data_IF_106117091548
#
_entry.id   IF_106117091548
#
_cell.length_a   1.000
_cell.length_b   1.000
_cell.length_c   1.000
_cell.angle_alpha   90.00
_cell.angle_beta   90.00
_cell.angle_gamma   90.00
#
_symmetry.space_group_name_H-M   'P 1'
#
loop_
_entity.id
_entity.type
_entity.pdbx_description
1 polymer ?
#
# COMPACT_ATOMS: atom_id res chain seq x y z
N UNK A 1 8.53 -8.33 -15.81
CA UNK A 1 9.16 -8.32 -15.22
C UNK A 1 8.65 -8.47 -13.99
N UNK A 2 9.40 -9.35 -12.58
CA UNK A 2 9.04 -10.17 -11.56
C UNK A 2 8.64 -9.03 -10.83
N UNK A 3 7.37 -8.61 -9.87
CA UNK A 3 7.10 -7.54 -9.05
C UNK A 3 8.07 -7.53 -8.04
N UNK A 4 8.94 -8.29 -7.64
CA UNK A 4 9.81 -8.54 -6.23
C UNK A 4 10.91 -7.00 -6.88
N UNK A 5 10.82 -7.03 -8.52
CA UNK A 5 12.14 -6.24 -8.84
C UNK A 5 12.25 -4.66 -8.43
N UNK A 6 10.54 -4.30 -7.75
CA UNK A 6 10.21 -2.73 -7.51
C UNK A 6 11.15 -2.63 -6.15
N UNK A 7 10.78 -3.40 -5.56
CA UNK A 7 12.27 -3.22 -3.59
C UNK A 7 13.60 -3.57 -4.25
N UNK A 8 13.60 -4.21 -4.87
CA UNK A 8 14.92 -5.22 -5.10
C UNK A 8 16.14 -3.91 -6.02
N UNK A 9 15.22 -3.09 -7.04
CA UNK A 9 16.13 -2.52 -7.62
C UNK A 9 16.52 -0.84 -6.80
N UNK A 10 15.57 -0.43 -5.30
CA UNK A 10 15.77 0.18 -5.04
C UNK A 10 16.67 -0.28 -3.74
N UNK A 11 16.98 -1.66 -3.17
CA UNK A 11 17.39 -1.90 -2.21
C UNK A 11 19.01 -1.99 -3.18
N UNK A 12 19.06 -2.55 -4.41
CA UNK A 12 20.53 -2.25 -4.94
C UNK A 12 21.18 -0.92 -4.88
N UNK A 13 20.34 -0.20 -5.75
CA UNK A 13 20.77 1.73 -6.19
C UNK A 13 21.23 2.10 -4.73
N UNK A 14 20.32 1.69 -3.30
CA UNK A 14 21.01 2.47 -2.45
C UNK A 14 21.84 1.44 -1.57
N UNK A 15 22.37 0.37 -1.96
CA UNK A 15 23.25 -0.87 -1.42
C UNK A 15 22.59 -1.13 0.30
N UNK A 16 21.48 -1.27 0.17
CA UNK A 16 20.79 -1.85 1.46
C UNK A 16 21.16 -3.28 1.10
N UNK A 17 21.07 -3.57 2.85
CA UNK A 17 21.34 -5.17 2.47
C UNK A 17 20.22 -6.10 3.93
N UNK A 18 18.97 -5.14 4.24
CA UNK A 18 17.98 -5.66 4.47
C UNK A 18 17.03 -6.09 3.94
N UNK A 19 15.91 -6.51 4.31
CA UNK A 19 14.99 -7.07 3.69
C UNK A 19 14.11 -6.54 2.44
N UNK A 20 14.13 -6.73 1.27
CA UNK A 20 14.03 -6.52 0.14
C UNK A 20 12.67 -7.39 -0.31
N UNK A 21 11.12 -6.98 -0.29
CA UNK A 21 10.21 -7.90 -0.74
C UNK A 21 9.09 -6.69 -1.58
N UNK A 22 8.09 -7.13 -2.46
CA UNK A 22 6.79 -6.47 -2.46
C UNK A 22 5.55 -7.49 -2.05
N UNK A 23 4.19 -6.68 -1.42
CA UNK A 23 3.92 -7.18 -1.44
C UNK A 23 2.36 -7.46 -2.18
N UNK A 24 1.30 -7.94 -2.30
CA UNK A 24 0.00 -7.16 -2.88
C UNK A 24 -0.79 -7.95 -1.71
N UNK A 25 -1.67 -7.07 -1.52
CA UNK A 25 -2.82 -7.09 -0.84
C UNK A 25 -4.34 -6.10 -1.53
N UNK A 26 -4.14 -6.11 -2.95
CA UNK A 26 -5.21 -4.87 -3.42
C UNK A 26 -4.87 -3.97 -2.51
N UNK A 27 -5.86 -3.32 -2.19
CA UNK A 27 -5.90 -1.71 -1.57
C UNK A 27 -5.09 -1.51 -0.69
N UNK A 28 -4.88 -2.22 0.11
CA UNK A 28 -4.40 -2.04 1.30
C UNK A 28 -2.65 -2.13 1.17
N UNK A 29 -2.24 -2.21 0.21
CA UNK A 29 -1.08 -3.34 -0.17
C UNK A 29 0.48 -2.26 0.76
N UNK A 30 0.54 -0.89 0.56
CA UNK A 30 1.41 0.00 0.68
C UNK A 30 1.28 0.25 2.56
N UNK A 31 -0.23 0.06 3.06
CA UNK A 31 -0.42 -0.07 4.42
C UNK A 31 0.23 -1.10 5.54
N UNK A 32 0.17 -2.35 4.98
CA UNK A 32 0.39 -3.80 4.67
C UNK A 32 1.82 -3.71 5.11
N UNK A 33 2.52 -3.41 3.99
CA UNK A 33 4.03 -3.19 3.68
C UNK A 33 4.53 -2.29 4.55
N UNK A 34 4.02 -1.00 5.08
CA UNK A 34 4.07 -0.50 6.31
C UNK A 34 4.32 -1.04 7.52
N UNK A 35 3.20 -1.74 7.51
CA UNK A 35 2.95 -2.27 9.39
C UNK A 35 4.57 -3.84 8.96
N UNK A 36 4.43 -4.16 8.11
CA UNK A 36 5.55 -4.74 7.83
C UNK A 36 6.77 -4.42 8.22
N UNK A 37 7.23 -3.32 7.67
CA UNK A 37 8.29 -2.45 7.93
C UNK A 37 8.58 -2.20 9.60
N UNK A 38 7.18 -1.63 10.30
CA UNK A 38 7.05 -1.24 11.71
C UNK A 38 7.13 -2.37 12.24
N UNK A 39 6.58 -3.32 12.33
CA UNK A 39 7.15 -4.81 13.14
C UNK A 39 8.48 -4.93 12.72
N UNK A 40 9.50 -5.25 11.46
CA UNK A 40 10.70 -5.69 11.53
C UNK A 40 11.54 -4.70 12.19
N UNK A 41 11.35 -3.06 12.39
CA UNK A 41 12.09 -2.37 13.15
C UNK A 41 11.64 -2.56 14.63
N UNK A 42 10.68 -2.21 15.06
CA UNK A 42 10.37 -3.12 16.18
C UNK A 42 10.81 -4.53 17.09
N UNK A 43 11.32 -5.31 15.99
CA UNK A 43 11.17 -6.64 16.83
C UNK A 43 13.34 -6.55 16.45
N UNK A 44 13.78 -5.79 16.03
CA UNK A 44 15.04 -5.49 15.85
C UNK A 44 15.79 -5.73 14.38
N UNK A 45 14.89 -6.09 13.56
CA UNK A 45 15.17 -6.98 12.29
C UNK A 45 16.10 -6.15 11.59
N UNK A 46 15.56 -4.68 11.41
CA UNK A 46 16.07 -3.38 11.05
C UNK A 46 16.17 -2.80 11.53
N UNK A 47 16.90 -1.11 11.26
CA UNK A 47 17.08 -0.07 12.26
C UNK A 47 15.93 1.31 11.32
N UNK A 48 15.98 1.18 10.01
CA UNK A 48 15.63 1.86 9.41
C UNK A 48 14.70 0.83 7.83
N UNK A 49 13.78 1.41 7.20
CA UNK A 49 13.02 1.00 6.19
C UNK A 49 12.47 1.91 5.32
N UNK A 50 12.56 1.86 4.24
CA UNK A 50 11.62 2.52 3.08
C UNK A 50 10.36 1.75 3.13
N UNK A 51 9.10 2.47 2.88
CA UNK A 51 8.28 1.32 2.34
C UNK A 51 7.71 2.52 1.19
N UNK A 52 7.35 2.11 0.38
CA UNK A 52 6.80 2.51 -1.17
C UNK A 52 5.41 1.56 -1.22
N UNK A 53 4.43 2.72 -2.26
CA UNK A 53 2.57 2.18 -2.63
C UNK A 53 3.25 3.04 -4.13
N UNK A 54 2.91 1.93 -5.12
CA UNK A 54 2.40 2.96 -6.54
C UNK A 54 0.96 2.11 -7.12
N UNK A 55 0.67 2.70 -7.65
CA UNK A 55 -0.30 2.57 -8.48
C UNK A 55 -0.59 3.28 -9.85
N UNK A 56 -0.57 2.43 -11.25
CA UNK A 56 -0.62 2.91 -12.49
C UNK A 56 -2.04 2.62 -13.19
N UNK A 57 -2.79 3.78 -13.85
CA UNK A 57 -4.01 3.46 -14.63
C UNK A 57 -3.68 2.95 -16.50
N UNK A 58 -2.60 2.46 -16.65
CA UNK A 58 -2.13 2.54 -18.27
C UNK A 58 -3.25 1.33 -18.98
N UNK A 59 -3.44 0.83 -18.58
CA UNK A 59 -4.27 -0.51 -18.94
C UNK A 59 -6.08 -0.28 -19.23
N UNK A 60 -6.75 0.13 -19.94
CA UNK A 60 -8.17 0.41 -20.10
C UNK A 60 -8.89 -0.60 -19.65
N UNK A 61 -8.54 -2.15 -19.87
CA UNK A 61 -9.64 -3.12 -19.71
C UNK A 61 -8.94 -3.51 -18.03
N UNK A 62 -8.16 -2.96 -17.83
CA UNK A 62 -8.24 -3.23 -16.10
C UNK A 62 -9.43 -2.51 -15.38
N UNK A 63 -9.79 -0.85 -15.97
CA UNK A 63 -10.81 -0.18 -15.77
C UNK A 63 -12.14 -0.59 -16.12
N UNK A 64 -12.09 -1.06 -17.00
CA UNK A 64 -13.14 -1.91 -17.81
C UNK A 64 -13.68 -3.36 -16.53
N UNK A 65 -12.76 -4.02 -16.42
CA UNK A 65 -13.08 -4.77 -15.18
C UNK A 65 -13.78 -4.72 -14.17
N UNK A 66 -13.21 -3.23 -13.84
CA UNK A 66 -13.78 -2.87 -12.29
C UNK A 66 -14.76 -2.39 -12.93
N UNK A 67 -15.58 -1.68 -13.76
CA UNK A 67 -16.53 -1.18 -14.24
C UNK A 67 -17.75 -2.09 -14.55
N UNK A 68 -17.26 -3.46 -14.90
CA UNK A 68 -18.09 -4.72 -14.90
C UNK A 68 -18.50 -5.15 -13.92
N UNK A 69 -17.43 -5.05 -12.36
CA UNK A 69 -17.68 -5.11 -11.19
C UNK A 69 -18.81 -4.31 -10.22
N UNK A 70 -19.03 -2.86 -11.02
CA UNK A 70 -20.15 -2.34 -10.41
C UNK A 70 -19.50 -1.24 -9.41
N UNK A 71 -18.29 -1.22 -9.04
CA UNK A 71 -17.28 -0.44 -8.13
C UNK A 71 -16.83 0.65 -8.38
N UNK A 72 -16.88 1.22 -9.68
CA UNK A 72 -16.51 2.20 -10.50
C UNK A 72 -17.86 3.57 -10.34
N UNK A 73 -17.46 4.91 -10.07
CA UNK A 73 -18.44 5.96 -10.47
C UNK A 73 -18.23 6.18 -11.72
N UNK A 74 -19.47 6.02 -12.39
CA UNK A 74 -19.56 7.05 -13.72
C UNK A 74 -18.64 8.26 -13.51
N UNK A 75 -19.36 9.50 -13.08
CA UNK A 75 -18.28 10.75 -12.83
C UNK A 75 -17.61 10.94 -12.42
N UNK A 76 -16.57 10.19 -11.88
CA UNK A 76 -14.90 9.85 -11.99
C UNK A 76 -14.55 10.24 -10.64
N UNK A 77 -15.44 10.33 -9.77
CA UNK A 77 -15.57 11.05 -8.08
C UNK A 77 -16.36 10.09 -7.41
N UNK A 78 -14.78 10.01 -6.01
CA UNK A 78 -15.30 9.47 -5.01
C UNK A 78 -16.16 10.59 -3.92
N UNK A 79 -17.44 10.36 -3.72
CA UNK A 79 -17.91 11.27 -2.60
C UNK A 79 -18.06 10.45 -1.42
N UNK A 80 -17.07 10.78 -1.14
CA UNK A 80 -17.00 9.88 0.53
C UNK A 80 -18.16 10.50 1.40
N UNK A 81 -18.84 9.41 1.93
CA UNK A 81 -19.86 9.37 3.27
C UNK A 81 -21.14 10.35 2.94
N UNK A 82 -21.27 11.05 1.25
CA UNK A 82 -22.70 11.17 0.49
C UNK A 82 -23.95 10.39 0.13
N UNK A 83 -24.58 11.11 0.28
CA UNK A 83 -25.83 9.98 0.32
C UNK A 83 -25.76 9.10 -1.64
N UNK A 84 -25.30 10.72 -2.39
CA UNK A 84 -25.09 10.22 -3.68
C UNK A 84 -24.02 9.19 -4.44
N UNK A 85 -23.23 8.81 -3.07
CA UNK A 85 -22.03 7.48 -3.44
C UNK A 85 -22.37 6.02 -4.50
N UNK A 86 -21.84 6.40 -4.83
CA UNK A 86 -21.96 5.38 -6.42
C UNK A 86 -20.78 4.61 -6.44
N UNK A 87 -19.48 4.28 -6.05
CA UNK A 87 -18.23 3.67 -6.33
C UNK A 87 -17.30 4.70 -6.18
N UNK A 88 -16.09 4.53 -6.32
CA UNK A 88 -14.71 4.88 -6.43
C UNK A 88 -14.17 5.56 -7.76
N UNK A 89 -13.57 6.43 -7.66
CA UNK A 89 -12.69 6.51 -8.65
C UNK A 89 -11.04 6.06 -9.01
N UNK A 90 -10.69 5.37 -9.80
CA UNK A 90 -9.66 4.77 -9.93
C UNK A 90 -8.25 6.35 -10.07
N UNK A 91 -7.26 6.50 -8.77
CA UNK A 91 -6.51 7.10 -9.61
C UNK A 91 -4.72 6.23 -9.44
N UNK A 92 -3.88 7.76 -9.64
CA UNK A 92 -2.73 6.97 -9.88
C UNK A 92 -2.10 7.67 -8.93
N UNK A 93 -0.64 7.20 -8.33
CA UNK A 93 0.36 7.09 -7.58
C UNK A 93 1.50 6.56 -7.13
N UNK A 94 2.48 7.33 -6.89
CA UNK A 94 3.69 6.49 -6.58
C UNK A 94 4.33 7.70 -5.03
N UNK A 95 4.06 7.01 -4.12
CA UNK A 95 4.69 7.62 -3.08
C UNK A 95 5.77 6.56 -2.21
N UNK A 96 6.63 7.19 -1.21
CA UNK A 96 7.14 6.08 -0.69
C UNK A 96 7.50 7.55 0.82
N UNK A 97 7.62 6.45 1.90
CA UNK A 97 8.04 7.25 3.57
C UNK A 97 9.38 6.52 4.10
N UNK A 98 10.23 7.02 4.66
CA UNK A 98 11.26 6.77 6.02
C UNK A 98 10.53 6.43 6.84
N UNK A 99 10.83 4.98 7.47
CA UNK A 99 10.03 4.42 8.81
C UNK A 99 12.09 4.44 9.74
N UNK A 100 12.17 4.86 10.84
CA UNK A 100 13.19 4.54 11.26
C UNK A 100 12.59 4.45 12.78
N UNK A 101 13.94 4.44 13.63
CA UNK A 101 13.22 4.59 15.25
C UNK A 101 13.61 5.97 15.79
N UNK A 102 12.43 6.17 16.30
CA UNK A 102 12.40 7.80 17.32
C UNK A 102 13.82 8.39 17.18
N UNK A 103 14.60 7.87 18.09
CA UNK A 103 15.99 8.09 18.73
C UNK A 103 16.93 8.49 17.25
N UNK A 104 16.66 7.89 16.49
CA UNK A 104 17.60 7.91 14.96
C UNK A 104 17.30 8.69 14.23
N UNK A 105 15.86 9.29 14.27
CA UNK A 105 15.10 10.33 13.21
C UNK A 105 15.80 12.03 13.82
N UNK A 106 15.66 12.41 12.73
CA UNK A 106 16.45 13.58 12.27
C UNK A 106 14.99 14.14 12.13
N UNK A 107 14.00 14.10 11.37
CA UNK A 107 12.78 15.08 11.78
C UNK A 107 11.66 13.60 11.48
N UNK A 108 10.64 14.30 12.52
CA UNK A 108 9.17 12.90 12.70
C UNK A 108 8.37 13.76 12.69
N UNK A 109 7.30 13.11 11.47
CA UNK A 109 6.07 13.51 10.88
C UNK A 109 5.10 13.20 12.01
N UNK A 110 4.72 12.26 12.24
CA UNK A 110 4.61 11.18 12.87
C UNK A 110 4.71 10.04 13.52
N UNK A 111 4.32 9.82 14.99
CA UNK A 111 4.91 8.02 15.43
C UNK A 111 4.06 7.10 15.41
N UNK A 112 4.15 6.58 14.52
CA UNK A 112 3.22 4.82 14.64
C UNK A 112 3.31 4.46 16.17
N UNK A 113 2.46 4.43 17.00
CA UNK A 113 1.69 4.05 17.97
C UNK A 113 1.43 2.47 17.79
N UNK A 114 1.23 2.11 17.12
CA UNK A 114 0.45 0.46 16.74
C UNK A 114 0.19 0.34 15.01
N UNK A 115 -0.10 -0.83 14.33
CA UNK A 115 -0.42 -1.45 13.37
C UNK A 115 -0.41 -2.80 13.73
N UNK A 116 -1.55 -2.90 12.74
CA UNK A 116 -2.16 -4.66 13.33
C UNK A 116 -3.51 -4.97 11.48
N UNK A 117 -2.89 -5.94 10.99
CA UNK A 117 -3.83 -6.57 9.94
C UNK A 117 -4.62 -8.11 10.66
N UNK A 118 -6.11 -7.94 9.62
CA UNK A 118 -6.47 -9.05 10.00
C UNK A 118 -7.22 -8.97 8.48
N UNK A 119 -8.07 -10.50 8.44
CA UNK A 119 -8.71 -10.57 6.81
C UNK A 119 -10.12 -11.34 7.44
N UNK A 120 -10.87 -10.73 6.12
CA UNK A 120 -12.65 -10.73 6.08
C UNK A 120 -12.88 -12.13 6.96
N UNK A 121 -12.14 -12.84 6.56
CA UNK A 121 -12.50 -14.70 6.63
C UNK A 121 -13.55 -14.88 5.37
N UNK A 122 -14.21 -15.79 5.78
CA UNK A 122 -15.62 -16.15 5.25
C UNK A 122 -16.76 -15.53 5.55
N UNK A 123 -17.18 -14.95 4.38
CA UNK A 123 -19.48 -14.08 4.28
C UNK A 123 -19.97 -15.14 3.16
N UNK A 124 -20.89 -14.85 3.86
CA UNK A 124 -22.20 -15.63 3.31
C UNK A 124 -22.47 -15.25 1.75
N UNK A 125 -22.74 -13.52 1.71
CA UNK A 125 -22.47 -12.71 0.79
C UNK A 125 -21.26 -12.67 -0.33
N UNK A 126 -20.63 -13.60 -0.33
CA UNK A 126 -19.11 -13.55 -1.21
C UNK A 126 -17.90 -13.08 -0.81
N UNK A 127 -17.04 -12.47 -1.69
CA UNK A 127 -15.53 -11.88 -1.26
C UNK A 127 -15.68 -10.44 -1.48
N UNK A 128 -17.03 -10.16 -2.29
CA UNK A 128 -16.67 -8.90 -3.11
C UNK A 128 -19.12 -8.29 -2.49
#
# INVERSE_FOLDING_TARGET
CSRGMLAHRISNWLQLTGPAYTVDTACSSSLYALEHAFKAIRTGQCDAAIVGGTNLCLHLIISLQFARLGVLCLDGRCKSFDDKANGYARSETIAACLLQKAKDSRRIYVQVLHAKTNCDGYKEQGIT
#
